data_IF_792734417756
#
_entry.id   IF_792734417756
#
_cell.length_a   1.000
_cell.length_b   1.000
_cell.length_c   1.000
_cell.angle_alpha   90.00
_cell.angle_beta   90.00
_cell.angle_gamma   90.00
#
_symmetry.space_group_name_H-M   'P 1'
#
loop_
_entity.id
_entity.type
_entity.pdbx_description
1 polymer ?
#
# COMPACT_ATOMS: atom_id res chain seq x y z
N UNK A 1 -57.47 45.75 -46.33
CA UNK A 1 -57.91 44.53 -45.56
C UNK A 1 -57.03 43.51 -46.50
N UNK A 2 -55.76 43.42 -46.47
CA UNK A 2 -55.15 42.33 -47.17
C UNK A 2 -55.96 40.73 -46.22
N UNK A 3 -56.77 40.08 -46.86
CA UNK A 3 -57.23 39.02 -46.72
C UNK A 3 -56.26 38.13 -46.35
N UNK A 4 -55.82 37.44 -45.52
CA UNK A 4 -54.62 36.60 -45.09
C UNK A 4 -55.43 35.20 -45.80
N UNK A 5 -54.73 34.93 -46.66
CA UNK A 5 -55.38 33.30 -47.08
C UNK A 5 -54.46 32.31 -46.22
N UNK A 6 -55.15 31.36 -45.94
CA UNK A 6 -54.48 30.08 -45.25
C UNK A 6 -54.58 29.38 -46.23
N UNK A 7 -53.56 28.76 -46.12
CA UNK A 7 -53.28 27.53 -47.96
C UNK A 7 -52.76 26.20 -47.05
N UNK A 8 -52.99 25.40 -47.66
CA UNK A 8 -52.59 23.89 -47.08
C UNK A 8 -51.30 22.98 -48.20
N UNK A 9 -49.85 23.52 -47.45
CA UNK A 9 -48.85 23.15 -48.55
C UNK A 9 -49.29 21.48 -48.68
N UNK A 10 -49.02 21.05 -50.17
CA UNK A 10 -49.24 19.68 -50.72
C UNK A 10 -47.81 18.88 -49.96
N UNK A 11 -47.86 17.78 -50.02
CA UNK A 11 -46.86 16.88 -49.12
C UNK A 11 -45.83 17.52 -49.81
N UNK A 12 -44.86 17.51 -50.79
CA UNK A 12 -43.46 17.60 -51.82
C UNK A 12 -43.71 19.10 -51.11
N UNK A 13 -44.42 20.03 -51.16
CA UNK A 13 -44.04 21.52 -50.61
C UNK A 13 -43.72 21.31 -49.36
N UNK A 14 -44.53 20.96 -48.33
CA UNK A 14 -44.60 20.58 -47.18
C UNK A 14 -43.01 20.12 -46.74
N UNK A 15 -42.38 19.10 -47.33
CA UNK A 15 -41.46 18.68 -47.01
C UNK A 15 -40.04 19.64 -47.50
N UNK A 16 -40.27 19.98 -49.08
CA UNK A 16 -39.50 21.09 -48.94
C UNK A 16 -39.09 22.22 -48.33
N UNK A 17 -39.83 22.66 -47.93
CA UNK A 17 -39.79 23.81 -46.92
C UNK A 17 -39.52 23.53 -45.28
N UNK A 18 -39.61 21.99 -44.92
CA UNK A 18 -38.90 21.92 -44.19
C UNK A 18 -37.35 21.80 -43.66
N UNK A 19 -37.48 21.15 -45.19
CA UNK A 19 -35.16 21.19 -45.49
C UNK A 19 -35.21 22.03 -45.46
N UNK A 20 -35.56 23.16 -46.01
CA UNK A 20 -34.93 24.23 -46.38
C UNK A 20 -34.47 25.23 -44.79
N UNK A 21 -35.51 25.03 -43.52
CA UNK A 21 -35.41 25.27 -42.46
C UNK A 21 -34.60 24.44 -41.98
N UNK A 22 -34.38 23.98 -42.05
CA UNK A 22 -33.36 22.30 -41.20
C UNK A 22 -31.68 22.93 -41.58
N UNK A 23 -31.55 23.19 -43.12
CA UNK A 23 -30.30 23.17 -43.50
C UNK A 23 -30.04 24.73 -42.62
N UNK A 24 -31.12 25.91 -43.10
CA UNK A 24 -31.14 27.05 -42.38
C UNK A 24 -30.43 27.60 -41.17
N UNK A 25 -30.87 26.60 -40.08
CA UNK A 25 -31.05 26.35 -38.92
C UNK A 25 -29.89 25.36 -38.06
N UNK A 26 -29.14 24.43 -38.93
CA UNK A 26 -28.12 23.40 -38.61
C UNK A 26 -26.61 23.99 -39.15
N UNK A 27 -26.88 24.95 -39.70
CA UNK A 27 -25.33 26.14 -39.53
C UNK A 27 -25.06 26.98 -38.75
N UNK A 28 -26.44 27.28 -37.64
CA UNK A 28 -26.03 28.19 -36.23
C UNK A 28 -25.87 27.44 -35.59
N UNK A 29 -24.71 28.01 -34.24
CA UNK A 29 -24.11 27.45 -33.44
C UNK A 29 -25.18 26.52 -32.75
N UNK A 30 -25.41 25.55 -31.62
CA UNK A 30 -26.29 24.80 -31.27
C UNK A 30 -26.72 25.66 -30.00
N UNK A 31 -28.41 25.56 -30.32
CA UNK A 31 -29.10 25.97 -29.27
C UNK A 31 -30.68 25.43 -29.26
N UNK A 32 -31.22 25.79 -28.25
CA UNK A 32 -32.71 25.85 -28.07
C UNK A 32 -33.30 25.32 -29.18
N UNK A 33 -32.88 26.51 -30.38
CA UNK A 33 -34.40 26.50 -31.59
C UNK A 33 -33.82 25.75 -32.76
N UNK A 34 -32.59 25.30 -32.72
CA UNK A 34 -31.94 24.65 -33.08
C UNK A 34 -31.83 23.16 -32.82
N UNK A 35 -32.01 22.86 -31.81
CA UNK A 35 -32.63 21.53 -31.41
C UNK A 35 -34.40 20.93 -31.41
N UNK A 36 -34.84 22.26 -31.11
CA UNK A 36 -36.15 22.07 -31.65
C UNK A 36 -36.56 21.79 -33.26
N UNK A 37 -35.82 22.73 -34.34
CA UNK A 37 -36.00 22.37 -35.69
C UNK A 37 -35.78 20.94 -35.71
N UNK A 38 -34.90 19.90 -35.16
CA UNK A 38 -34.20 19.23 -35.80
C UNK A 38 -34.92 18.20 -35.06
N UNK A 39 -35.38 18.26 -33.99
CA UNK A 39 -36.85 16.97 -33.72
C UNK A 39 -37.80 17.14 -34.13
N UNK A 40 -38.20 18.75 -34.97
CA UNK A 40 -39.96 18.47 -35.46
C UNK A 40 -39.25 17.88 -36.95
N UNK A 41 -37.95 17.94 -37.62
CA UNK A 41 -37.41 17.63 -39.21
C UNK A 41 -37.71 15.95 -38.58
N UNK A 42 -37.04 15.76 -38.29
CA UNK A 42 -36.86 13.72 -37.66
C UNK A 42 -38.57 13.77 -37.43
N UNK A 43 -39.19 14.14 -36.59
CA UNK A 43 -40.95 13.73 -36.82
C UNK A 43 -41.87 14.30 -37.94
N UNK A 44 -41.58 14.94 -39.02
CA UNK A 44 -42.13 15.81 -39.98
C UNK A 44 -41.88 14.33 -41.19
N UNK A 45 -39.93 14.33 -41.06
CA UNK A 45 -39.81 13.50 -42.36
C UNK A 45 -39.82 11.98 -42.15
N UNK A 46 -40.09 11.94 -40.80
CA UNK A 46 -39.89 10.70 -40.46
C UNK A 46 -38.50 9.47 -40.97
N UNK A 47 -37.52 10.18 -40.61
CA UNK A 47 -36.14 9.74 -41.05
C UNK A 47 -35.18 10.63 -40.06
N UNK A 48 -34.83 9.60 -39.28
CA UNK A 48 -33.80 9.84 -38.09
C UNK A 48 -32.10 10.28 -38.44
N UNK A 49 -31.74 10.12 -40.00
CA UNK A 49 -30.77 10.67 -40.43
C UNK A 49 -30.36 11.56 -40.32
N UNK A 50 -31.18 13.17 -40.29
CA UNK A 50 -31.14 14.26 -40.03
C UNK A 50 -29.96 14.13 -38.83
N UNK A 51 -30.66 13.14 -37.95
CA UNK A 51 -29.48 13.65 -36.58
C UNK A 51 -27.94 13.42 -36.89
N UNK A 52 -28.10 12.33 -37.71
CA UNK A 52 -26.56 12.39 -38.34
C UNK A 52 -25.93 13.47 -39.21
N UNK A 53 -26.78 14.04 -39.95
CA UNK A 53 -26.25 15.33 -40.49
C UNK A 53 -26.28 16.21 -39.80
N UNK A 54 -27.09 16.45 -38.63
CA UNK A 54 -27.23 17.59 -37.72
C UNK A 54 -25.66 17.79 -36.87
N UNK A 55 -25.44 15.95 -36.35
CA UNK A 55 -23.60 16.03 -36.10
C UNK A 55 -22.48 16.26 -37.25
N UNK A 56 -22.76 16.11 -38.25
CA UNK A 56 -21.80 16.57 -39.13
C UNK A 56 -21.65 18.05 -39.52
N UNK A 57 -22.66 18.85 -39.51
CA UNK A 57 -23.06 20.04 -39.90
C UNK A 57 -22.33 20.67 -38.40
N UNK A 58 -22.67 20.59 -37.89
CA UNK A 58 -22.03 21.18 -36.38
C UNK A 58 -20.47 20.56 -35.96
N UNK A 59 -19.94 19.53 -36.15
CA UNK A 59 -18.51 19.20 -36.35
C UNK A 59 -17.64 19.83 -37.24
N UNK A 60 -18.19 20.29 -38.28
CA UNK A 60 -17.36 21.13 -39.08
C UNK A 60 -17.34 22.29 -39.09
N UNK A 61 -17.48 22.93 -38.10
CA UNK A 61 -17.41 24.10 -37.01
C UNK A 61 -16.54 24.12 -36.06
N UNK A 62 -16.02 22.71 -35.71
CA UNK A 62 -15.50 22.68 -34.25
C UNK A 62 -13.51 21.91 -35.07
N UNK A 63 -12.68 22.14 -34.05
CA UNK A 63 -11.24 22.86 -34.54
C UNK A 63 -11.32 21.30 -33.98
N UNK A 64 -11.18 20.49 -32.61
CA UNK A 64 -11.03 20.05 -32.14
C UNK A 64 -11.83 18.99 -31.40
N UNK A 65 -11.12 17.46 -30.99
CA UNK A 65 -11.79 16.19 -30.53
C UNK A 65 -12.79 16.73 -29.19
N UNK A 66 -12.13 17.68 -28.49
CA UNK A 66 -12.42 17.80 -26.96
C UNK A 66 -13.92 18.85 -27.08
N UNK A 67 -13.90 20.04 -28.17
CA UNK A 67 -14.82 20.72 -28.57
C UNK A 67 -16.23 19.71 -29.24
N UNK A 68 -15.88 18.83 -30.08
CA UNK A 68 -16.68 18.07 -30.90
C UNK A 68 -17.60 17.11 -29.56
N UNK A 69 -17.48 16.84 -28.25
CA UNK A 69 -17.85 15.65 -27.10
C UNK A 69 -18.42 16.68 -26.91
N UNK A 70 -18.03 18.21 -26.17
CA UNK A 70 -19.18 19.06 -25.78
C UNK A 70 -20.49 19.14 -26.91
N UNK A 71 -20.08 19.81 -27.93
CA UNK A 71 -21.13 19.34 -29.27
C UNK A 71 -22.34 17.99 -29.09
N UNK A 72 -21.61 17.21 -29.15
CA UNK A 72 -22.49 15.70 -28.63
C UNK A 72 -22.93 15.26 -27.54
N UNK A 73 -22.36 16.08 -26.09
CA UNK A 73 -23.07 15.85 -25.15
C UNK A 73 -24.50 17.39 -24.92
N UNK A 74 -24.35 18.30 -25.95
CA UNK A 74 -25.15 19.55 -25.60
C UNK A 74 -26.46 18.22 -26.12
N UNK A 75 -25.98 17.98 -27.37
CA UNK A 75 -27.09 17.38 -28.64
C UNK A 75 -27.80 16.17 -27.77
N UNK A 76 -27.13 15.21 -26.52
CA UNK A 76 -27.01 14.23 -26.30
C UNK A 76 -28.49 14.67 -24.90
N UNK A 77 -28.22 15.87 -24.36
CA UNK A 77 -29.43 16.46 -23.38
C UNK A 77 -30.49 17.00 -24.13
N UNK A 78 -30.32 17.49 -25.27
CA UNK A 78 -31.66 17.99 -25.79
C UNK A 78 -32.26 16.63 -26.40
N UNK A 79 -32.00 15.81 -26.72
CA UNK A 79 -32.35 14.86 -27.96
C UNK A 79 -32.40 13.26 -27.14
N UNK A 80 -32.09 13.65 -25.37
CA UNK A 80 -32.10 12.12 -24.84
C UNK A 80 -33.27 10.90 -24.77
N UNK A 81 -34.93 12.17 -24.71
CA UNK A 81 -35.91 11.38 -24.93
C UNK A 81 -36.40 10.40 -26.24
N UNK A 82 -35.74 10.45 -27.22
CA UNK A 82 -35.38 10.34 -28.81
C UNK A 82 -34.80 8.63 -28.29
N UNK A 83 -35.35 7.76 -28.81
CA UNK A 83 -34.89 6.42 -28.66
C UNK A 83 -33.91 6.45 -30.49
N UNK A 84 -34.51 6.52 -31.24
CA UNK A 84 -33.68 6.72 -32.74
C UNK A 84 -32.16 7.37 -32.18
N UNK A 85 -32.08 8.50 -31.72
CA UNK A 85 -31.25 9.39 -31.58
C UNK A 85 -29.84 8.68 -30.58
N UNK A 86 -30.24 7.64 -29.67
CA UNK A 86 -29.74 6.99 -28.85
C UNK A 86 -28.23 6.60 -29.85
N UNK A 87 -28.90 5.38 -30.67
CA UNK A 87 -27.47 5.10 -31.97
C UNK A 87 -26.49 6.08 -32.49
N UNK A 88 -27.00 7.17 -32.70
CA UNK A 88 -26.06 8.38 -33.40
C UNK A 88 -25.39 8.86 -32.57
N UNK A 89 -26.07 8.88 -30.82
CA UNK A 89 -24.95 9.41 -29.59
C UNK A 89 -24.25 8.08 -29.41
N UNK A 90 -24.19 7.12 -29.59
CA UNK A 90 -23.32 6.05 -28.92
C UNK A 90 -21.96 5.78 -29.70
N UNK A 91 -22.66 5.46 -30.95
CA UNK A 91 -21.88 5.52 -32.25
C UNK A 91 -20.89 6.45 -32.14
N UNK A 92 -21.17 7.85 -32.46
CA UNK A 92 -19.99 9.14 -32.16
C UNK A 92 -19.25 9.36 -31.04
N UNK A 93 -19.95 9.01 -29.77
CA UNK A 93 -19.74 9.59 -28.38
C UNK A 93 -18.58 8.35 -28.58
N UNK A 94 -18.22 7.52 -28.95
CA UNK A 94 -17.27 5.98 -28.72
C UNK A 94 -16.25 6.43 -29.80
N UNK A 95 -16.13 6.92 -30.44
CA UNK A 95 -15.61 7.06 -31.76
C UNK A 95 -14.49 8.43 -30.80
N UNK A 96 -15.41 9.76 -30.60
CA UNK A 96 -14.89 10.60 -29.68
C UNK A 96 -13.86 10.60 -28.59
N UNK A 97 -14.63 9.27 -28.10
CA UNK A 97 -14.16 8.80 -26.69
C UNK A 97 -12.85 8.30 -26.49
N UNK A 98 -12.23 7.34 -27.74
CA UNK A 98 -11.42 6.64 -28.27
C UNK A 98 -10.10 7.64 -28.50
N UNK A 99 -10.55 8.41 -29.72
CA UNK A 99 -9.81 9.76 -30.23
C UNK A 99 -9.39 10.47 -28.93
N UNK A 100 -10.00 10.97 -28.62
CA UNK A 100 -9.69 11.71 -27.03
C UNK A 100 -8.36 11.17 -26.86
N UNK A 101 -9.27 10.14 -26.06
CA UNK A 101 -8.29 9.15 -25.28
C UNK A 101 -6.88 8.60 -25.76
N UNK A 102 -6.45 8.72 -26.88
CA UNK A 102 -5.67 8.67 -27.52
C UNK A 102 -4.67 9.56 -27.22
N UNK A 103 -4.98 10.96 -27.02
CA UNK A 103 -4.23 12.19 -27.05
C UNK A 103 -3.93 12.13 -25.09
N UNK A 104 -3.89 11.23 -24.63
CA UNK A 104 -3.97 11.49 -23.09
C UNK A 104 -2.37 11.41 -22.74
N UNK A 105 -1.84 12.48 -22.20
CA UNK A 105 -0.21 12.69 -21.85
C UNK A 105 -0.45 12.89 -20.05
N UNK A 106 0.27 12.88 -19.20
CA UNK A 106 0.41 13.28 -17.86
C UNK A 106 0.10 14.52 -17.45
N UNK A 107 0.54 15.76 -18.67
CA UNK A 107 0.73 17.31 -18.57
C UNK A 107 -0.61 17.45 -18.87
N UNK A 108 -1.51 16.53 -19.85
CA UNK A 108 -2.56 16.78 -19.58
C UNK A 108 -4.12 15.95 -19.14
N UNK A 109 -3.62 15.40 -18.57
CA UNK A 109 -4.43 14.21 -18.00
C UNK A 109 -5.97 14.78 -17.09
N UNK A 110 -5.65 15.92 -16.15
CA UNK A 110 -6.59 16.49 -15.40
C UNK A 110 -7.85 16.94 -16.54
N UNK A 111 -6.96 17.88 -17.52
CA UNK A 111 -7.87 18.37 -18.58
C UNK A 111 -8.86 17.44 -19.06
N UNK A 112 -8.18 16.45 -19.70
CA UNK A 112 -8.56 15.05 -20.53
C UNK A 112 -9.63 14.23 -19.44
N UNK A 113 -9.54 14.12 -17.89
CA UNK A 113 -10.57 14.02 -17.25
C UNK A 113 -11.57 14.75 -17.34
N UNK A 114 -11.57 16.06 -17.10
CA UNK A 114 -12.57 16.91 -17.14
C UNK A 114 -13.85 16.61 -18.88
N UNK A 115 -12.98 17.19 -19.87
CA UNK A 115 -13.57 17.03 -20.94
C UNK A 115 -14.31 15.16 -20.83
N UNK A 116 -13.49 14.08 -20.87
CA UNK A 116 -14.07 12.82 -20.65
C UNK A 116 -15.13 12.18 -19.56
N UNK A 117 -14.83 12.32 -18.62
CA UNK A 117 -15.76 12.34 -17.57
C UNK A 117 -17.42 12.63 -17.70
N UNK A 118 -17.94 13.28 -18.36
CA UNK A 118 -19.40 13.51 -18.64
C UNK A 118 -19.71 12.50 -19.83
N UNK A 119 -18.61 12.39 -20.86
CA UNK A 119 -18.75 11.58 -21.67
C UNK A 119 -19.17 9.90 -21.06
N UNK A 120 -18.01 9.46 -20.30
CA UNK A 120 -17.89 8.37 -19.59
C UNK A 120 -19.25 8.01 -18.68
N UNK A 121 -19.95 9.24 -18.64
CA UNK A 121 -21.61 8.80 -17.86
C UNK A 121 -22.12 8.86 -18.55
N UNK A 122 -22.60 9.27 -19.67
CA UNK A 122 -23.67 9.28 -20.47
C UNK A 122 -23.28 8.02 -21.69
N UNK A 123 -22.35 7.39 -21.69
CA UNK A 123 -22.10 6.45 -22.45
C UNK A 123 -22.21 5.04 -21.56
N UNK A 124 -22.27 5.32 -20.23
CA UNK A 124 -22.46 4.18 -18.89
C UNK A 124 -20.29 3.00 -18.74
N UNK A 125 -20.12 4.11 -19.42
CA UNK A 125 -18.48 3.43 -19.00
C UNK A 125 -18.44 2.98 -17.87
N UNK A 126 -17.80 1.59 -17.41
CA UNK A 126 -17.28 1.61 -15.97
C UNK A 126 -16.27 2.28 -15.92
N UNK A 127 -15.99 2.21 -14.47
CA UNK A 127 -14.38 2.74 -13.89
C UNK A 127 -13.55 2.15 -14.18
N UNK A 128 -13.73 0.69 -14.47
CA UNK A 128 -11.86 0.06 -14.80
C UNK A 128 -11.38 0.41 -16.18
N UNK A 129 -12.45 0.47 -17.42
CA UNK A 129 -12.72 0.32 -18.71
C UNK A 129 -12.12 1.87 -19.02
N UNK A 130 -12.82 2.75 -17.94
CA UNK A 130 -12.55 3.78 -18.11
C UNK A 130 -10.81 4.67 -17.60
N UNK A 131 -10.31 4.16 -16.59
CA UNK A 131 -8.58 4.32 -16.06
C UNK A 131 -7.90 3.42 -17.19
N UNK A 132 -8.19 2.62 -17.79
CA UNK A 132 -7.67 1.81 -18.16
C UNK A 132 -7.23 2.47 -19.61
N UNK A 133 -8.43 3.83 -20.21
CA UNK A 133 -8.73 4.43 -21.49
C UNK A 133 -7.30 5.48 -21.24
N UNK A 134 -7.36 6.04 -19.87
CA UNK A 134 -6.22 6.94 -19.40
C UNK A 134 -4.99 6.52 -19.60
N UNK A 135 -5.06 5.35 -19.16
CA UNK A 135 -3.39 4.55 -18.84
C UNK A 135 -2.87 3.96 -19.81
N UNK A 136 -3.41 3.57 -20.70
CA UNK A 136 -2.88 3.13 -22.32
C UNK A 136 -1.73 3.79 -22.81
N UNK A 137 -2.18 5.01 -22.93
CA UNK A 137 -1.06 5.84 -23.77
C UNK A 137 -0.10 5.94 -23.14
N UNK A 138 -0.53 6.59 -21.79
CA UNK A 138 1.08 6.99 -20.91
C UNK A 138 1.56 5.93 -20.76
N UNK A 139 1.58 4.86 -20.23
CA UNK A 139 2.08 3.27 -20.19
C UNK A 139 2.71 3.05 -21.67
N UNK A 140 2.92 3.58 -22.01
CA UNK A 140 3.52 3.20 -23.71
C UNK A 140 5.14 4.26 -23.36
N UNK A 141 4.69 5.62 -22.57
CA UNK A 141 6.11 6.08 -22.68
C UNK A 141 6.18 6.49 -20.96
N UNK A 142 5.78 6.33 -20.59
CA UNK A 142 5.76 6.33 -19.05
C UNK A 142 6.38 5.53 -18.09
N UNK A 143 7.06 5.24 -16.73
CA UNK A 143 7.01 4.28 -15.67
C UNK A 143 5.58 4.53 -15.26
N UNK A 144 5.85 2.88 -14.47
CA UNK A 144 4.00 2.87 -13.83
C UNK A 144 4.06 3.36 -12.92
N UNK A 145 5.05 3.88 -11.89
CA UNK A 145 4.88 4.62 -10.76
C UNK A 145 4.24 6.90 -11.72
N UNK A 146 5.08 6.78 -12.30
CA UNK A 146 4.52 7.87 -12.88
C UNK A 146 3.20 8.53 -13.03
N UNK A 147 2.78 7.10 -14.29
CA UNK A 147 1.17 6.97 -14.71
C UNK A 147 0.23 6.59 -13.20
N UNK A 148 0.61 6.08 -12.14
CA UNK A 148 -0.04 5.96 -11.24
C UNK A 148 -0.51 7.55 -10.69
N UNK A 149 0.68 8.00 -10.29
CA UNK A 149 0.94 9.82 -10.14
C UNK A 149 -0.22 10.85 -10.55
N UNK A 150 -0.05 10.84 -12.02
CA UNK A 150 -0.74 11.48 -12.82
C UNK A 150 -2.60 10.91 -13.04
N UNK A 151 -2.55 9.76 -12.66
CA UNK A 151 -4.13 9.22 -12.81
C UNK A 151 -4.57 9.88 -11.44
N UNK A 152 -3.74 9.43 -9.96
CA UNK A 152 -4.07 10.34 -8.84
C UNK A 152 -4.81 11.78 -8.97
N UNK A 153 -3.99 12.51 -9.21
CA UNK A 153 -4.00 13.76 -9.76
C UNK A 153 -5.06 14.20 -10.87
N UNK A 154 -5.51 13.27 -11.72
CA UNK A 154 -6.70 13.47 -12.35
C UNK A 154 -7.99 13.17 -11.58
N UNK A 155 -8.13 12.70 -10.31
CA UNK A 155 -8.83 12.33 -9.32
C UNK A 155 -9.27 10.87 -9.41
N UNK A 156 -8.78 9.83 -10.41
CA UNK A 156 -8.76 8.45 -9.71
C UNK A 156 -8.63 8.14 -8.55
N UNK A 157 -9.36 7.10 -7.90
CA UNK A 157 -9.20 6.39 -6.49
C UNK A 157 -8.09 5.50 -6.68
N UNK A 158 -7.68 5.33 -5.55
CA UNK A 158 -6.55 4.33 -5.61
C UNK A 158 -6.78 3.10 -5.95
N UNK A 159 -8.02 2.48 -5.28
CA UNK A 159 -7.89 1.21 -5.79
C UNK A 159 -8.26 1.23 -7.37
N UNK A 160 -8.52 1.66 -7.87
CA UNK A 160 -9.43 1.58 -9.17
C UNK A 160 -8.02 1.83 -9.98
N UNK A 161 -7.16 2.83 -9.90
CA UNK A 161 -5.65 2.97 -10.08
C UNK A 161 -4.40 1.57 -10.39
N UNK A 162 -4.92 0.86 -8.80
CA UNK A 162 -4.25 -0.38 -9.04
C UNK A 162 -4.56 -1.49 -9.53
N UNK A 163 -5.83 -1.66 -9.97
CA UNK A 163 -6.65 -2.43 -10.87
C UNK A 163 -5.77 -2.37 -12.26
N UNK A 164 -5.27 -1.38 -12.50
CA UNK A 164 -4.94 -0.96 -14.19
C UNK A 164 -3.40 -0.81 -13.99
N UNK A 165 -2.69 -0.33 -12.86
CA UNK A 165 -1.01 -0.09 -12.88
C UNK A 165 -0.76 -0.41 -11.43
N UNK A 166 -0.09 -1.63 -11.35
CA UNK A 166 0.17 -2.48 -10.01
C UNK A 166 1.66 -1.90 -9.63
N UNK A 167 1.27 -0.62 -9.23
CA UNK A 167 2.94 -0.09 -8.23
C UNK A 167 3.38 -1.28 -6.91
N UNK A 168 2.33 -1.70 -6.42
CA UNK A 168 2.33 -2.32 -5.48
C UNK A 168 3.09 -3.46 -5.38
N UNK A 169 3.05 -3.96 -6.20
CA UNK A 169 4.04 -5.68 -6.42
C UNK A 169 5.44 -4.75 -6.52
N UNK A 170 5.74 -3.94 -7.72
CA UNK A 170 7.14 -3.65 -7.68
C UNK A 170 7.98 -2.97 -6.52
N UNK A 171 7.02 -2.02 -6.04
CA UNK A 171 7.28 -1.47 -4.65
C UNK A 171 7.22 -2.50 -3.56
N UNK A 172 6.59 -3.55 -3.27
CA UNK A 172 6.80 -4.38 -2.32
C UNK A 172 7.80 -4.86 -2.74
N UNK A 173 8.29 -5.28 -4.06
CA UNK A 173 9.41 -6.28 -4.71
C UNK A 173 10.83 -5.66 -4.18
N UNK A 174 10.81 -4.16 -4.58
CA UNK A 174 11.86 -3.44 -4.43
C UNK A 174 12.47 -3.11 -2.61
N UNK A 175 11.34 -3.13 -1.90
CA UNK A 175 11.24 -3.57 -0.50
C UNK A 175 12.38 -4.68 0.03
N UNK A 176 11.93 -5.81 -0.38
CA UNK A 176 12.58 -7.44 -0.53
C UNK A 176 13.71 -7.20 -0.85
N UNK A 177 14.21 -6.42 -1.78
CA UNK A 177 15.82 -6.90 -2.29
C UNK A 177 16.47 -5.19 -1.92
N UNK A 178 16.11 -4.85 -1.36
CA UNK A 178 16.47 -3.58 -1.23
C UNK A 178 16.84 -2.43 -1.81
N UNK A 179 16.01 -2.35 -3.03
CA UNK A 179 16.24 -1.64 -4.09
C UNK A 179 15.74 -0.10 -3.95
N UNK A 180 15.97 0.68 -4.95
CA UNK A 180 15.72 2.21 -4.24
C UNK A 180 14.27 2.71 -5.25
N UNK A 181 13.18 3.21 -4.70
CA UNK A 181 12.03 3.20 -4.48
C UNK A 181 11.39 4.60 -5.42
N UNK A 182 12.22 4.73 -6.24
CA UNK A 182 11.77 6.60 -6.89
C UNK A 182 10.62 7.21 -6.80
N UNK A 183 9.63 7.42 -6.28
CA UNK A 183 7.96 7.76 -6.06
C UNK A 183 7.90 8.71 -4.83
N UNK A 184 7.79 9.65 -5.34
CA UNK A 184 6.80 10.90 -4.50
C UNK A 184 5.61 10.41 -3.97
N UNK A 185 4.64 10.08 -4.88
CA UNK A 185 3.38 9.12 -3.83
C UNK A 185 2.88 8.91 -2.57
N UNK A 186 2.11 8.86 -1.71
CA UNK A 186 2.27 9.01 -0.44
C UNK A 186 2.67 7.28 -0.29
N UNK A 187 1.85 6.50 -1.35
CA UNK A 187 2.07 4.79 -1.55
C UNK A 187 3.72 4.75 -1.24
N UNK A 188 4.21 4.96 -2.64
CA UNK A 188 5.39 5.09 -2.46
C UNK A 188 6.32 5.26 -1.18
N UNK A 189 6.16 6.75 -0.94
CA UNK A 189 6.74 7.15 0.69
C UNK A 189 6.21 6.07 1.88
N UNK A 190 5.43 5.29 2.02
CA UNK A 190 5.26 4.49 2.86
C UNK A 190 5.85 3.21 2.60
N UNK A 191 5.71 2.75 1.26
CA UNK A 191 7.09 1.19 0.87
C UNK A 191 8.17 1.76 1.64
N UNK A 192 8.36 3.41 1.06
CA UNK A 192 10.38 3.54 1.36
C UNK A 192 10.49 3.44 3.00
N UNK A 193 9.30 3.90 3.59
CA UNK A 193 9.41 3.85 5.27
C UNK A 193 9.52 2.13 5.45
N UNK A 194 8.73 1.31 5.35
CA UNK A 194 8.94 0.19 5.41
C UNK A 194 10.39 -0.37 4.89
N UNK A 195 10.96 -0.66 3.54
CA UNK A 195 12.34 -0.56 3.06
C UNK A 195 12.76 -0.12 4.22
N UNK A 196 13.51 1.02 4.33
CA UNK A 196 14.15 1.77 5.50
C UNK A 196 14.48 0.94 6.84
N UNK A 197 13.51 0.60 7.41
CA UNK A 197 13.41 0.08 8.74
C UNK A 197 13.67 -1.37 9.11
N UNK A 198 13.00 -1.94 7.79
CA UNK A 198 13.24 -3.67 7.61
C UNK A 198 14.84 -3.69 7.63
N UNK A 199 15.39 -2.77 6.81
CA UNK A 199 16.72 -2.97 6.36
C UNK A 199 17.56 -2.23 7.27
N UNK A 200 17.06 -1.57 7.56
CA UNK A 200 17.99 -0.87 9.56
C UNK A 200 17.92 -2.19 10.04
N UNK A 201 16.72 -3.06 10.52
CA UNK A 201 16.51 -3.77 10.97
C UNK A 201 17.09 -5.38 10.71
N UNK A 202 17.73 -5.54 9.16
CA UNK A 202 18.29 -6.74 8.87
C UNK A 202 19.84 -6.49 9.20
N UNK A 203 20.36 -5.01 8.70
CA UNK A 203 21.54 -4.83 9.27
C UNK A 203 21.81 -5.03 10.32
N UNK A 204 21.20 -4.17 11.62
CA UNK A 204 21.37 -4.28 12.92
C UNK A 204 21.83 -5.82 13.05
N UNK A 205 20.86 -6.63 12.68
CA UNK A 205 21.11 -8.20 12.85
C UNK A 205 22.44 -8.80 12.29
N UNK A 206 22.60 -8.32 11.30
CA UNK A 206 23.32 -9.12 9.82
C UNK A 206 22.56 -9.90 9.55
N UNK A 207 21.54 -9.62 8.98
CA UNK A 207 20.42 -10.75 8.05
C UNK A 207 20.45 -9.71 6.92
N UNK A 208 21.63 -11.03 5.68
CA UNK A 208 21.93 -10.33 4.16
C UNK A 208 20.28 -11.19 3.54
N UNK A 209 20.23 -11.75 3.92
CA UNK A 209 19.15 -12.96 3.05
C UNK A 209 18.24 -13.81 4.51
N UNK A 210 17.03 -14.11 3.68
CA UNK A 210 16.18 -14.87 4.66
C UNK A 210 16.74 -16.19 4.21
N UNK A 211 17.40 -16.98 3.30
CA UNK A 211 17.40 -17.83 3.12
C UNK A 211 19.21 -18.93 4.07
N UNK A 212 20.21 -17.78 4.08
CA UNK A 212 21.37 -17.53 5.07
C UNK A 212 21.77 -16.36 5.59
N UNK A 213 21.09 -16.51 7.10
CA UNK A 213 21.66 -15.30 8.32
C UNK A 213 22.40 -15.93 9.22
N UNK A 214 23.25 -15.41 9.45
CA UNK A 214 23.53 -15.45 11.05
C UNK A 214 23.55 -14.09 11.75
N UNK A 215 22.58 -14.33 12.81
CA UNK A 215 22.58 -12.81 13.69
C UNK A 215 23.88 -12.54 14.73
N UNK A 216 24.05 -11.06 14.76
CA UNK A 216 24.75 -10.44 15.72
C UNK A 216 24.52 -9.91 16.60
N UNK A 217 24.93 -10.10 18.20
CA UNK A 217 25.03 -10.45 19.42
C UNK A 217 25.12 -8.98 19.74
N UNK A 218 25.39 -8.11 18.63
CA UNK A 218 25.99 -6.69 19.51
C UNK A 218 25.43 -5.41 18.60
N UNK A 219 24.31 -5.48 19.26
CA UNK A 219 23.70 -3.92 18.15
C UNK A 219 22.82 -3.00 19.52
N UNK A 220 22.56 -2.01 19.12
CA UNK A 220 21.78 -0.93 19.81
C UNK A 220 20.50 -1.52 19.89
N UNK A 221 19.78 -1.84 21.21
CA UNK A 221 18.61 -2.34 21.52
C UNK A 221 17.73 -0.88 21.31
N UNK A 222 17.73 0.02 21.69
CA UNK A 222 17.03 1.21 21.64
C UNK A 222 16.54 1.67 20.71
N UNK A 223 17.54 1.37 19.41
CA UNK A 223 17.61 1.54 18.12
C UNK A 223 17.15 0.35 17.34
N UNK A 224 16.70 -1.21 18.15
CA UNK A 224 16.12 -1.58 16.90
C UNK A 224 14.75 -1.99 17.64
N UNK A 225 14.20 -1.53 19.05
CA UNK A 225 12.76 -1.47 19.50
C UNK A 225 11.90 -0.23 18.60
N UNK A 226 12.75 0.95 18.43
CA UNK A 226 12.04 1.63 17.73
C UNK A 226 11.84 1.54 16.21
N UNK A 227 13.09 0.87 15.46
CA UNK A 227 12.78 0.63 14.00
C UNK A 227 11.86 -0.53 14.35
N UNK A 228 11.62 -1.55 14.93
CA UNK A 228 10.61 -3.00 15.14
C UNK A 228 8.88 -1.98 14.95
N UNK A 229 9.13 -1.18 16.33
CA UNK A 229 7.95 -0.49 16.32
C UNK A 229 7.38 0.22 14.86
N UNK A 230 8.30 1.19 14.29
CA UNK A 230 8.00 1.66 13.04
C UNK A 230 7.76 0.86 12.10
N UNK A 231 8.71 -0.18 11.83
CA UNK A 231 8.14 -1.08 10.86
C UNK A 231 6.66 -1.74 10.72
N UNK A 232 6.37 -2.02 12.21
CA UNK A 232 4.76 -2.89 12.21
C UNK A 232 3.58 -1.82 11.96
N UNK A 233 4.13 -0.24 12.33
CA UNK A 233 3.41 0.75 12.54
C UNK A 233 3.20 0.85 10.87
N UNK A 234 3.95 1.18 10.32
CA UNK A 234 4.08 1.57 8.51
C UNK A 234 3.56 0.50 8.13
N UNK A 235 3.92 -0.81 8.15
CA UNK A 235 3.57 -2.46 7.67
C UNK A 235 1.95 -2.55 7.57
N UNK A 236 1.55 -2.25 8.70
CA UNK A 236 -0.40 -2.34 8.91
C UNK A 236 -0.72 -1.27 8.05
N UNK A 237 0.28 0.09 7.85
CA UNK A 237 -0.68 0.65 6.82
C UNK A 237 -1.23 0.50 5.01
N UNK A 238 0.09 0.01 4.65
CA UNK A 238 0.23 -0.84 3.68
C UNK A 238 0.05 -2.06 3.67
N UNK A 239 -0.71 -3.09 4.61
CA UNK A 239 -1.32 -3.98 4.69
C UNK A 239 -2.73 -4.55 3.77
N UNK A 240 -3.34 -3.33 3.13
CA UNK A 240 -4.52 -3.43 2.64
C UNK A 240 -4.10 -3.95 1.44
N UNK A 241 -3.10 -3.45 0.76
CA UNK A 241 -2.51 -4.06 -0.57
C UNK A 241 -2.19 -5.09 -0.75
N UNK A 242 -2.20 -6.33 0.42
CA UNK A 242 -1.64 -7.50 0.46
C UNK A 242 -1.85 -8.14 -1.23
N UNK A 243 -3.11 -7.69 -1.43
CA UNK A 243 -3.52 -8.61 -2.70
C UNK A 243 -3.55 -8.23 -3.96
N UNK A 244 -2.46 -7.47 -3.97
CA UNK A 244 -1.66 -6.72 -5.33
C UNK A 244 -0.34 -7.46 -5.31
N UNK A 245 0.27 -8.26 -4.19
CA UNK A 245 1.62 -8.19 -4.37
C UNK A 245 2.36 -9.52 -3.45
N UNK A 246 0.89 -10.57 -3.75
CA UNK A 246 0.98 -11.74 -2.71
C UNK A 246 2.68 -12.42 -2.08
N UNK A 247 3.04 -12.45 -2.95
CA UNK A 247 5.13 -13.21 -2.95
C UNK A 247 5.59 -12.45 -1.93
N UNK A 248 5.64 -10.80 -2.30
CA UNK A 248 6.80 -10.07 -1.70
C UNK A 248 6.13 -9.86 -0.05
N UNK A 249 4.83 -9.77 0.12
CA UNK A 249 4.34 -9.90 1.38
C UNK A 249 5.13 -10.95 2.41
N UNK A 250 4.47 -12.39 1.90
CA UNK A 250 4.78 -13.13 2.44
C UNK A 250 6.41 -13.43 2.88
N UNK A 251 7.44 -12.74 1.60
CA UNK A 251 8.70 -12.41 2.33
C UNK A 251 9.05 -11.45 3.36
N UNK A 252 8.26 -10.60 3.23
CA UNK A 252 8.08 -9.39 4.43
C UNK A 252 7.93 -10.19 5.54
N UNK A 253 6.66 -10.49 5.43
CA UNK A 253 6.52 -11.27 6.97
C UNK A 253 7.45 -12.63 7.44
N UNK A 254 8.38 -13.33 6.27
CA UNK A 254 9.57 -14.24 6.94
C UNK A 254 10.37 -13.31 7.91
N UNK A 255 10.64 -11.99 7.21
CA UNK A 255 11.65 -11.04 8.14
C UNK A 255 11.22 -10.58 9.32
N UNK A 256 9.63 -10.40 9.57
CA UNK A 256 9.35 -10.39 10.58
C UNK A 256 9.10 -11.48 11.99
N UNK A 257 9.01 -12.75 11.51
CA UNK A 257 8.99 -13.54 12.18
C UNK A 257 10.87 -13.89 12.46
N UNK A 258 11.98 -13.40 11.90
CA UNK A 258 13.10 -13.51 12.62
C UNK A 258 13.18 -12.44 13.74
N UNK A 259 12.39 -11.33 13.57
CA UNK A 259 12.80 -10.22 14.33
C UNK A 259 11.81 -10.26 15.45
N UNK A 260 10.21 -11.09 15.95
CA UNK A 260 9.69 -11.02 16.94
C UNK A 260 9.88 -11.92 18.01
N UNK A 261 10.58 -13.17 17.85
CA UNK A 261 11.21 -13.70 19.01
C UNK A 261 12.49 -13.13 19.53
N UNK A 262 13.22 -12.26 18.57
CA UNK A 262 13.97 -11.11 19.24
C UNK A 262 13.89 -10.09 20.05
N UNK A 263 12.66 -9.44 19.50
CA UNK A 263 11.56 -8.52 20.16
C UNK A 263 11.55 -8.79 21.43
N UNK A 264 10.73 -9.94 21.75
CA UNK A 264 9.96 -10.18 23.01
C UNK A 264 11.31 -10.73 24.03
N UNK A 265 12.47 -11.33 23.43
CA UNK A 265 13.04 -11.88 24.36
C UNK A 265 13.95 -10.33 25.10
N UNK A 266 14.30 -9.10 24.05
CA UNK A 266 14.54 -8.04 24.37
C UNK A 266 13.21 -7.67 25.56
N UNK A 267 12.25 -7.83 25.37
CA UNK A 267 11.41 -6.82 26.35
C UNK A 267 11.28 -7.52 27.48
N UNK A 268 11.16 -8.83 27.75
CA UNK A 268 11.36 -9.45 28.73
C UNK A 268 12.72 -8.83 30.16
N UNK A 269 14.14 -8.98 29.06
CA UNK A 269 14.96 -8.60 29.74
C UNK A 269 15.01 -7.11 30.22
N UNK A 270 14.59 -6.31 29.58
CA UNK A 270 14.20 -4.79 29.85
C UNK A 270 13.46 -4.55 31.00
N UNK A 271 12.31 -5.37 30.64
CA UNK A 271 11.38 -5.32 31.88
C UNK A 271 12.05 -6.00 33.13
N UNK A 272 13.09 -6.98 33.13
CA UNK A 272 13.77 -7.50 34.59
C UNK A 272 14.75 -6.79 34.82
N UNK A 273 15.61 -5.98 33.82
CA UNK A 273 16.61 -5.34 34.14
C UNK A 273 15.98 -3.76 34.64
N UNK A 274 15.07 -3.36 34.57
CA UNK A 274 14.28 -2.45 35.11
C UNK A 274 14.10 -2.43 36.73
N UNK A 275 13.59 -3.33 36.93
CA UNK A 275 13.55 -4.14 38.12
C UNK A 275 14.13 -5.35 39.13
N UNK A 276 15.50 -5.32 38.61
CA UNK A 276 16.09 -6.70 38.90
C UNK A 276 16.03 -6.98 40.66
N UNK A 277 16.01 -5.95 41.40
CA UNK A 277 15.62 -6.98 42.66
C UNK A 277 13.91 -7.24 43.42
N UNK A 278 12.97 -7.89 41.95
CA UNK A 278 11.92 -7.94 41.97
C UNK A 278 11.91 -9.67 41.68
N UNK A 279 12.83 -9.69 40.97
CA UNK A 279 13.18 -11.00 40.50
C UNK A 279 14.11 -12.42 41.72
N UNK A 280 12.90 -12.28 42.50
CA UNK A 280 12.97 -13.37 44.10
C UNK A 280 12.84 -14.65 43.40
N UNK A 281 13.47 -15.56 44.52
CA UNK A 281 13.23 -17.15 44.17
C UNK A 281 12.22 -17.37 44.73
N UNK A 282 11.05 -16.71 45.30
CA UNK A 282 9.58 -17.08 45.46
C UNK A 282 9.00 -16.58 43.84
N UNK A 283 9.44 -15.60 43.02
CA UNK A 283 8.51 -14.98 42.42
C UNK A 283 8.87 -16.19 41.07
N UNK A 284 10.24 -16.29 41.03
CA UNK A 284 10.83 -17.56 39.85
C UNK A 284 10.54 -18.55 39.95
N UNK A 285 9.65 -19.22 41.22
CA UNK A 285 9.55 -20.68 41.67
C UNK A 285 7.69 -20.21 40.92
N UNK A 286 7.16 -19.61 41.24
CA UNK A 286 5.79 -19.34 40.86
C UNK A 286 5.94 -19.21 38.83
N UNK A 287 6.63 -18.46 38.67
CA UNK A 287 6.65 -18.74 37.12
C UNK A 287 7.11 -19.71 36.22
N UNK A 288 8.17 -20.77 36.95
CA UNK A 288 8.51 -21.84 36.55
C UNK A 288 7.18 -22.98 36.94
N UNK A 289 6.46 -22.53 37.48
CA UNK A 289 5.03 -23.74 38.02
C UNK A 289 4.35 -23.15 36.90
N UNK A 290 3.91 -21.84 36.69
CA UNK A 290 2.97 -21.37 35.40
C UNK A 290 3.44 -22.13 33.80
N UNK A 291 4.45 -22.47 33.88
CA UNK A 291 5.73 -23.19 32.60
C UNK A 291 6.10 -21.86 31.93
N UNK A 292 6.39 -20.70 32.45
CA UNK A 292 7.05 -19.80 31.59
C UNK A 292 8.36 -19.79 31.53
N UNK A 293 8.70 -20.71 30.89
CA UNK A 293 10.14 -21.06 30.96
C UNK A 293 10.95 -19.97 30.43
N UNK A 294 10.65 -19.34 29.23
CA UNK A 294 11.54 -18.22 28.50
C UNK A 294 11.76 -17.16 29.38
N UNK A 295 10.87 -16.53 30.15
CA UNK A 295 10.64 -15.91 31.09
C UNK A 295 12.08 -15.67 32.26
N UNK A 296 11.65 -17.30 32.70
CA UNK A 296 11.98 -17.64 33.61
C UNK A 296 13.97 -17.87 33.24
N UNK A 297 13.93 -18.05 32.16
CA UNK A 297 15.45 -18.18 31.58
C UNK A 297 15.87 -16.51 31.64
N UNK A 298 14.92 -15.52 30.89
CA UNK A 298 15.61 -14.18 31.20
C UNK A 298 16.09 -13.27 32.36
N UNK A 299 14.63 -13.88 33.40
CA UNK A 299 15.02 -13.28 34.61
C UNK A 299 15.98 -13.84 34.82
N UNK A 300 16.46 -14.99 34.91
CA UNK A 300 17.47 -15.33 35.79
C UNK A 300 19.18 -15.05 35.37
N UNK A 301 18.86 -14.91 33.83
CA UNK A 301 19.99 -14.12 33.40
C UNK A 301 20.82 -12.78 33.37
N UNK A 302 19.53 -11.50 33.70
CA UNK A 302 19.49 -10.37 34.36
C UNK A 302 19.80 -10.05 35.94
N UNK A 303 19.45 -11.38 36.23
CA UNK A 303 19.36 -11.27 38.05
C UNK A 303 20.82 -11.78 38.13
N UNK A 304 21.53 -12.72 37.81
CA UNK A 304 22.74 -12.86 37.70
C UNK A 304 24.04 -11.98 37.53
N UNK A 305 23.61 -11.38 36.01
CA UNK A 305 24.14 -10.50 35.48
C UNK A 305 24.49 -8.82 36.88
N UNK A 306 23.82 -8.71 36.91
CA UNK A 306 23.18 -7.65 37.89
C UNK A 306 24.00 -7.91 39.05
N UNK A 307 23.67 -9.28 39.90
CA UNK A 307 24.46 -9.67 40.95
C UNK A 307 25.58 -9.75 41.05
N UNK A 308 26.19 -10.03 40.06
CA UNK A 308 27.49 -10.45 39.99
C UNK A 308 28.42 -9.28 39.65
N UNK A 309 27.60 -7.54 38.77
CA UNK A 309 28.09 -6.92 38.36
C UNK A 309 28.53 -5.76 39.94
N UNK A 310 27.57 -5.65 41.03
CA UNK A 310 27.74 -5.40 42.44
C UNK A 310 28.67 -5.92 43.03
N UNK A 311 28.80 -7.58 42.98
CA UNK A 311 29.58 -8.12 43.93
C UNK A 311 30.50 -7.93 43.38
N UNK A 312 30.82 -7.88 42.01
CA UNK A 312 32.90 -8.07 41.19
C UNK A 312 33.10 -6.11 41.21
N UNK A 313 32.43 -5.87 41.35
CA UNK A 313 32.45 -3.60 40.95
C UNK A 313 33.07 -3.80 39.79
N UNK A 314 32.42 -4.16 38.76
CA UNK A 314 32.35 -4.50 37.10
C UNK A 314 32.33 -3.31 36.54
N UNK A 315 33.03 -2.86 35.39
CA UNK A 315 32.26 -1.84 34.81
C UNK A 315 30.69 -2.40 34.03
N UNK A 316 29.82 -1.23 33.83
CA UNK A 316 28.63 -1.95 33.28
C UNK A 316 28.59 -2.33 32.22
N UNK A 317 29.98 -2.06 31.04
CA UNK A 317 29.85 -3.08 29.57
C UNK A 317 30.59 -4.39 29.69
N UNK A 318 30.68 -4.60 31.08
CA UNK A 318 31.75 -6.22 31.09
C UNK A 318 30.36 -7.64 31.09
N UNK A 319 31.17 -8.14 29.88
CA UNK A 319 30.37 -9.08 28.89
C UNK A 319 29.94 -9.98 30.13
N UNK A 320 28.58 -10.80 29.81
CA UNK A 320 28.23 -11.72 30.72
C UNK A 320 29.00 -13.33 30.83
N UNK A 321 29.84 -13.21 29.52
CA UNK A 321 30.93 -14.11 29.58
C UNK A 321 32.03 -13.80 31.20
N UNK A 322 32.58 -12.33 30.91
CA UNK A 322 33.82 -11.92 31.57
C UNK A 322 33.21 -11.95 33.20
N UNK A 323 32.44 -11.47 33.18
CA UNK A 323 31.93 -11.72 34.72
C UNK A 323 31.46 -13.16 35.28
N UNK A 324 31.50 -13.92 34.34
CA UNK A 324 31.45 -15.56 35.25
C UNK A 324 32.81 -15.87 35.42
N UNK A 325 34.03 -16.01 34.60
CA UNK A 325 35.30 -15.99 34.51
C UNK A 325 35.92 -15.56 35.69
N UNK A 326 35.26 -13.75 35.68
CA UNK A 326 35.91 -13.58 36.85
C UNK A 326 35.03 -13.88 38.55
N UNK A 327 34.26 -13.96 38.54
CA UNK A 327 33.24 -14.81 39.58
C UNK A 327 34.25 -16.30 40.04
N UNK A 328 34.46 -16.61 38.92
CA UNK A 328 35.07 -17.92 39.01
C UNK A 328 36.25 -17.69 40.21
N UNK A 329 37.39 -16.60 39.72
CA UNK A 329 38.88 -16.33 39.47
C UNK A 329 39.16 -15.84 41.23
N UNK A 330 37.57 -15.24 41.40
CA UNK A 330 37.56 -14.89 42.77
C UNK A 330 36.90 -15.86 43.69
N UNK A 331 36.79 -17.14 43.23
CA UNK A 331 35.97 -17.86 44.25
C UNK A 331 34.76 -17.41 44.85
N UNK A 332 33.86 -16.95 43.54
CA UNK A 332 32.50 -16.78 44.26
C UNK A 332 31.81 -17.67 43.13
N UNK A 333 32.16 -18.34 42.39
CA UNK A 333 31.52 -19.32 41.83
C UNK A 333 32.80 -20.66 41.83
N UNK A 334 32.27 -22.16 41.88
CA UNK A 334 33.09 -23.29 41.83
C UNK A 334 32.94 -23.43 40.46
N UNK A 335 33.72 -24.66 39.67
CA UNK A 335 33.70 -24.78 38.30
C UNK A 335 32.81 -25.36 37.83
N UNK A 336 31.62 -26.14 38.24
CA UNK A 336 30.34 -26.69 38.38
C UNK A 336 29.73 -25.70 38.08
N UNK A 337 29.40 -24.78 38.65
CA UNK A 337 28.23 -23.43 39.00
C UNK A 337 28.51 -22.48 37.59
N UNK A 338 30.12 -22.04 37.55
CA UNK A 338 30.04 -22.02 35.93
C UNK A 338 29.67 -22.04 35.07
N UNK A 339 30.17 -23.83 34.98
CA UNK A 339 29.67 -24.40 33.76
C UNK A 339 28.26 -24.37 33.12
N UNK A 340 27.78 -24.55 34.79
CA UNK A 340 26.35 -24.54 34.73
C UNK A 340 25.61 -22.82 34.10
N UNK A 341 26.22 -21.83 34.44
CA UNK A 341 25.62 -20.28 34.47
C UNK A 341 26.34 -20.32 32.81
N UNK A 342 27.35 -20.81 32.44
CA UNK A 342 27.60 -20.80 30.88
C UNK A 342 26.61 -21.64 30.12
N UNK A 343 26.03 -22.52 30.57
CA UNK A 343 24.83 -23.40 29.66
C UNK A 343 23.80 -22.63 29.70
N UNK A 344 23.22 -21.56 31.13
CA UNK A 344 22.04 -20.64 31.32
C UNK A 344 22.40 -19.54 29.39
N UNK A 345 23.38 -18.71 29.75
CA UNK A 345 23.88 -17.89 28.94
C UNK A 345 23.59 -17.99 27.65
N UNK A 346 23.90 -19.42 27.29
CA UNK A 346 23.88 -20.26 25.73
C UNK A 346 22.80 -20.43 25.53
N UNK A 347 21.85 -21.22 26.68
CA UNK A 347 20.38 -21.16 26.25
C UNK A 347 19.42 -19.93 26.16
N UNK A 348 20.07 -18.68 26.77
CA UNK A 348 19.50 -17.23 26.35
C UNK A 348 19.55 -16.67 25.10
N UNK A 349 20.96 -17.01 24.13
CA UNK A 349 21.11 -16.67 23.55
C UNK A 349 20.40 -17.48 22.55
N UNK A 350 20.35 -19.37 22.38
CA UNK A 350 19.44 -19.69 21.50
C UNK A 350 18.29 -19.45 21.66
N UNK A 351 17.82 -18.91 22.56
CA UNK A 351 16.06 -18.31 22.36
C UNK A 351 15.77 -17.03 21.65
N UNK A 352 16.81 -16.17 21.54
CA UNK A 352 17.34 -15.16 20.38
C UNK A 352 17.46 -15.75 19.15
N UNK A 353 18.25 -16.59 18.93
CA UNK A 353 18.32 -17.49 17.78
C UNK A 353 17.99 -18.72 17.40
N UNK A 354 16.43 -18.56 16.89
CA UNK A 354 15.73 -20.09 16.76
C UNK A 354 16.76 -20.84 15.95
N UNK A 355 17.34 -20.24 14.80
CA UNK A 355 17.77 -20.94 13.73
C UNK A 355 19.23 -21.88 14.36
N UNK A 356 19.73 -21.86 15.41
CA UNK A 356 20.68 -22.59 16.00
C UNK A 356 20.28 -23.78 17.18
N UNK A 357 21.08 -24.38 17.67
CA UNK A 357 20.60 -25.57 17.95
C UNK A 357 20.42 -25.43 19.25
N UNK A 358 19.25 -25.45 19.72
CA UNK A 358 18.77 -24.95 20.92
C UNK A 358 19.26 -25.80 22.00
N UNK A 359 20.38 -25.29 23.29
CA UNK A 359 20.30 -26.40 24.19
C UNK A 359 18.91 -26.56 25.36
N UNK A 360 18.18 -28.08 24.63
CA UNK A 360 17.26 -29.14 25.41
C UNK A 360 17.82 -28.12 26.91
N UNK A 361 16.69 -27.89 27.99
CA UNK A 361 16.50 -27.70 28.65
C UNK A 361 15.02 -28.44 29.79
N UNK A 362 14.98 -28.39 30.70
CA UNK A 362 14.04 -29.15 31.32
C UNK A 362 13.84 -28.36 32.63
N UNK A 363 12.30 -28.89 33.38
CA UNK A 363 12.07 -28.21 34.33
C UNK A 363 14.00 -28.00 35.41
N UNK A 364 13.71 -29.46 35.77
CA UNK A 364 14.77 -29.99 36.50
C UNK A 364 16.07 -28.45 36.30
N UNK A 365 16.65 -28.47 35.15
CA UNK A 365 17.61 -28.18 34.37
C UNK A 365 17.58 -26.51 35.01
N UNK A 366 16.24 -25.76 34.63
CA UNK A 366 15.54 -24.01 35.40
C UNK A 366 15.75 -24.38 36.79
N UNK A 367 15.81 -25.15 37.42
CA UNK A 367 15.28 -25.30 39.09
C UNK A 367 16.78 -24.99 39.52
N UNK A 368 18.25 -25.97 38.96
CA UNK A 368 19.28 -25.71 39.14
C UNK A 368 19.94 -24.46 39.26
N UNK A 369 19.83 -23.91 37.95
CA UNK A 369 20.50 -22.29 37.37
C UNK A 369 19.84 -21.58 38.11
N UNK A 370 18.18 -21.05 38.81
CA UNK A 370 18.00 -20.55 39.33
C UNK A 370 18.57 -20.62 41.17
N UNK A 371 18.84 -21.94 41.27
CA UNK A 371 19.35 -21.99 42.92
C UNK A 371 20.96 -21.65 43.04
N UNK A 372 21.36 -22.05 41.72
CA UNK A 372 22.70 -21.29 41.84
C UNK A 372 22.87 -19.63 42.10
N UNK A 373 21.59 -18.85 40.94
CA UNK A 373 21.60 -17.60 40.79
C UNK A 373 21.87 -16.77 42.41
N UNK A 374 20.50 -18.04 42.96
CA UNK A 374 20.21 -16.93 44.45
C UNK A 374 21.26 -17.62 45.06
N UNK A 375 22.50 -18.41 45.03
CA UNK A 375 23.24 -18.66 45.97
C UNK A 375 24.36 -17.53 45.94
N UNK A 376 24.53 -16.76 44.89
CA UNK A 376 25.95 -15.93 44.59
C UNK A 376 25.92 -15.00 45.44
N UNK A 377 24.63 -14.33 46.10
CA UNK A 377 24.88 -13.02 47.00
C UNK A 377 24.59 -13.79 48.08
N UNK A 378 24.43 -15.15 48.20
CA UNK A 378 24.21 -15.60 49.53
C UNK A 378 22.08 -15.35 50.16
N UNK A 379 21.16 -15.11 49.17
CA UNK A 379 20.16 -14.88 49.08
C UNK A 379 19.41 -16.32 49.83
N UNK A 380 20.12 -16.71 50.78
CA UNK A 380 19.98 -18.18 51.29
C UNK A 380 18.64 -18.12 52.34
N UNK A 381 17.28 -17.74 52.53
CA UNK A 381 16.06 -18.10 52.84
C UNK A 381 14.70 -17.49 52.49
#
# INVERSE_FOLDING_TARGET
MQLLTESVLDETRYKETVEEIFEYYVQKDFADDVAKVVLFTVAAMKDSSYFGRTIRALFENTKTVDEKIEVVLKLNNAFTKNVEWQNYFVSTAKELFEESASEIKIDNAIYKSSVLNPLRKALRINDFEYVSAFAKEMKQTEDDDIVYEALLSAGFTVDAVLSVVNVVADFAEKVVNNEEIYSDSDLGNAFNNVKRNLWKLNNMLGVESLSEYTLKDDYNEDEFFNAYATLNSELKSVTKYEKYAPKSYAAIRKFIEIYEPIHDLLSIERSASSHPEKITKKYVDEQIARGKYKDVICDLFVKLQYDLRDMLNAEPMTSAHDLLVMAKDKGILDGKQESALHKLRMCRNGLQHPEKSQIRFYKETIEIWRDIVFSVKGERK
#
